data_IF_370268994634
#
_entry.id   IF_370268994634
#
_cell.length_a   1.000
_cell.length_b   1.000
_cell.length_c   1.000
_cell.angle_alpha   90.00
_cell.angle_beta   90.00
_cell.angle_gamma   90.00
#
_symmetry.space_group_name_H-M   'P 1'
#
loop_
_entity.id
_entity.type
_entity.pdbx_description
1 polymer ?
#
# COMPACT_ATOMS: atom_id res chain seq x y z
N UNK A 1 -15.61 -0.88 -16.41
CA UNK A 1 -15.04 -1.98 -15.74
C UNK A 1 -15.54 -1.84 -14.02
N UNK A 2 -15.18 -2.79 -13.33
CA UNK A 2 -15.37 -3.11 -11.40
C UNK A 2 -14.88 -2.01 -11.13
N UNK A 3 -13.53 -1.63 -10.97
CA UNK A 3 -12.87 -0.94 -10.28
C UNK A 3 -13.55 0.79 -10.59
N UNK A 4 -13.86 1.30 -11.56
CA UNK A 4 -14.18 2.43 -12.16
C UNK A 4 -15.94 2.56 -11.34
N UNK A 5 -16.60 1.57 -11.04
CA UNK A 5 -17.92 1.47 -10.40
C UNK A 5 -18.01 1.72 -9.00
N UNK A 6 -16.54 0.77 -8.63
CA UNK A 6 -16.04 0.96 -7.06
C UNK A 6 -15.31 2.52 -6.58
N UNK A 7 -14.47 3.25 -7.58
CA UNK A 7 -13.89 4.60 -7.34
C UNK A 7 -15.37 5.39 -7.31
N UNK A 8 -16.67 5.07 -8.21
CA UNK A 8 -17.45 6.16 -8.31
C UNK A 8 -18.64 6.42 -7.11
N UNK A 9 -18.65 4.95 -6.67
CA UNK A 9 -19.34 4.62 -5.26
C UNK A 9 -18.45 5.38 -4.32
N UNK A 10 -17.39 5.27 -4.34
CA UNK A 10 -16.44 5.90 -3.25
C UNK A 10 -16.27 7.18 -3.38
N UNK A 11 -16.33 7.67 -4.52
CA UNK A 11 -16.81 9.20 -4.47
C UNK A 11 -17.87 9.83 -3.58
N UNK A 12 -19.23 9.04 -4.03
CA UNK A 12 -20.45 9.38 -2.84
C UNK A 12 -19.92 9.37 -1.20
N UNK A 13 -19.65 8.17 -0.93
CA UNK A 13 -19.23 7.99 0.11
C UNK A 13 -18.12 8.76 0.83
N UNK A 14 -17.34 9.01 -0.05
CA UNK A 14 -16.24 10.04 0.65
C UNK A 14 -16.99 11.41 0.89
N UNK A 15 -17.85 11.99 0.04
CA UNK A 15 -18.24 13.08 0.13
C UNK A 15 -19.62 12.97 1.12
N UNK A 16 -19.88 12.53 1.59
CA UNK A 16 -21.19 12.23 2.27
C UNK A 16 -21.01 11.69 3.70
N UNK A 17 -19.54 11.03 3.89
CA UNK A 17 -19.37 10.29 5.06
C UNK A 17 -17.61 10.20 5.72
N UNK A 18 -16.74 9.83 4.56
CA UNK A 18 -15.58 9.72 5.05
C UNK A 18 -15.09 11.46 5.12
N UNK A 19 -15.07 12.06 4.41
CA UNK A 19 -14.05 13.47 4.51
C UNK A 19 -14.33 14.22 5.82
N UNK A 20 -15.07 14.62 5.93
CA UNK A 20 -15.39 15.11 7.42
C UNK A 20 -14.95 14.32 8.96
N UNK A 21 -15.29 13.09 8.57
CA UNK A 21 -14.11 12.20 9.25
C UNK A 21 -12.95 11.92 10.13
N UNK A 22 -12.00 11.98 7.85
CA UNK A 22 -10.68 12.43 8.07
C UNK A 22 -10.47 13.45 8.97
N UNK A 23 -10.80 14.44 8.96
CA UNK A 23 -10.51 15.14 9.57
C UNK A 23 -9.60 15.06 11.15
N UNK A 24 -10.56 14.24 11.77
CA UNK A 24 -10.14 14.41 13.35
C UNK A 24 -9.91 12.37 13.53
N UNK A 25 -9.14 11.56 12.15
CA UNK A 25 -8.73 10.56 12.39
C UNK A 25 -9.68 9.24 12.77
N UNK A 26 -11.13 9.50 12.15
CA UNK A 26 -12.44 9.05 12.72
C UNK A 26 -12.03 8.67 14.17
N UNK A 27 -11.83 9.85 14.79
CA UNK A 27 -12.41 9.68 16.37
C UNK A 27 -11.09 9.77 17.24
N UNK A 28 -9.83 9.51 16.23
CA UNK A 28 -8.64 8.72 17.13
C UNK A 28 -7.12 10.04 17.39
N UNK A 29 -8.06 11.25 16.94
CA UNK A 29 -6.75 12.64 16.74
C UNK A 29 -6.03 12.41 17.64
N UNK A 30 -6.70 12.68 19.26
CA UNK A 30 -6.33 13.01 20.37
C UNK A 30 -5.20 11.58 21.00
N UNK A 31 -5.48 10.90 20.77
CA UNK A 31 -4.95 9.25 21.25
C UNK A 31 -3.63 8.65 20.25
N UNK A 32 -3.62 9.45 19.15
CA UNK A 32 -2.34 9.31 18.05
C UNK A 32 -1.23 10.51 18.58
N UNK A 33 -1.87 11.56 18.43
CA UNK A 33 -0.78 12.83 19.24
C UNK A 33 -0.31 12.20 19.95
N UNK A 34 -1.17 11.76 21.53
CA UNK A 34 -0.42 11.60 22.86
C UNK A 34 0.36 10.32 22.62
N UNK A 35 0.23 9.52 21.65
CA UNK A 35 1.14 8.46 21.49
C UNK A 35 2.71 8.71 20.58
N UNK A 36 2.69 9.95 19.90
CA UNK A 36 3.75 10.40 19.42
C UNK A 36 4.48 11.04 20.58
N UNK A 37 4.01 11.97 20.90
CA UNK A 37 4.67 12.83 21.76
C UNK A 37 4.72 11.83 23.10
N UNK A 38 4.39 10.88 23.40
CA UNK A 38 5.00 10.28 24.99
C UNK A 38 6.15 9.04 24.15
N UNK A 39 6.20 8.61 23.07
CA UNK A 39 7.39 7.70 22.75
C UNK A 39 8.28 8.53 22.13
N UNK A 40 8.17 9.95 21.56
CA UNK A 40 9.06 10.56 21.15
C UNK A 40 9.69 10.27 19.41
N UNK A 41 8.59 9.84 19.04
CA UNK A 41 8.86 8.94 17.35
C UNK A 41 8.42 9.48 16.12
N UNK A 42 9.54 9.91 15.56
CA UNK A 42 9.59 10.19 14.17
C UNK A 42 8.80 9.70 12.76
N UNK A 43 8.67 8.38 13.66
CA UNK A 43 7.95 7.83 12.90
C UNK A 43 6.85 6.42 12.60
N UNK A 44 5.87 5.82 12.26
CA UNK A 44 5.02 5.35 13.18
C UNK A 44 3.76 5.04 12.16
N UNK A 45 3.91 3.96 11.82
CA UNK A 45 2.16 3.05 10.94
C UNK A 45 1.15 2.43 11.96
N UNK A 46 0.15 3.24 12.35
CA UNK A 46 -1.03 2.53 13.53
C UNK A 46 -1.49 1.59 12.90
N UNK A 47 -2.23 1.14 13.38
CA UNK A 47 -3.63 0.21 13.37
C UNK A 47 -4.50 0.73 12.07
N UNK A 48 -4.60 -0.45 11.35
CA UNK A 48 -5.58 -0.06 10.76
C UNK A 48 -7.31 -0.14 11.59
N UNK A 49 -8.40 0.81 10.61
CA UNK A 49 -9.49 0.37 11.60
C UNK A 49 -9.77 0.32 10.35
N UNK A 50 -11.35 -0.66 10.97
CA UNK A 50 -12.40 -0.99 10.12
C UNK A 50 -13.64 -0.31 10.13
N UNK A 51 -14.16 0.40 8.89
CA UNK A 51 -15.56 1.51 9.00
C UNK A 51 -16.48 0.76 8.33
N UNK A 52 -17.47 1.44 8.33
CA UNK A 52 -18.80 0.79 7.38
C UNK A 52 -19.80 2.18 7.38
N UNK A 53 -19.57 2.55 6.15
CA UNK A 53 -20.34 4.13 5.89
C UNK A 53 -22.23 3.55 6.11
N UNK A 54 -22.91 4.33 5.96
CA UNK A 54 -24.10 4.73 6.08
C UNK A 54 -25.05 3.98 4.59
N UNK A 55 -24.23 3.97 3.47
CA UNK A 55 -24.58 3.08 2.43
C UNK A 55 -24.19 1.35 2.56
N UNK A 56 -23.50 0.98 3.36
CA UNK A 56 -23.20 -0.17 3.89
C UNK A 56 -21.20 -0.88 3.46
N UNK A 57 -20.97 0.02 3.01
CA UNK A 57 -19.90 -0.31 2.27
C UNK A 57 -18.58 -0.14 2.95
N UNK A 58 -16.99 -1.34 2.95
CA UNK A 58 -16.85 -1.56 4.40
C UNK A 58 -15.08 -0.82 3.50
N UNK A 59 -14.99 -0.12 4.76
CA UNK A 59 -13.26 0.66 4.53
C UNK A 59 -12.20 0.13 5.64
N UNK A 60 -10.94 0.22 5.07
CA UNK A 60 -9.77 0.17 6.11
C UNK A 60 -9.61 1.51 6.03
N UNK A 61 -9.22 1.96 6.82
CA UNK A 61 -8.33 2.81 6.85
C UNK A 61 -7.34 3.51 7.70
N UNK A 62 -5.84 3.48 7.30
CA UNK A 62 -4.86 3.17 8.49
C UNK A 62 -3.78 4.86 8.26
N UNK A 63 -3.33 5.26 9.37
CA UNK A 63 -2.72 6.61 9.36
C UNK A 63 -1.44 5.65 9.80
N UNK A 64 -0.82 6.97 8.81
CA UNK A 64 0.78 6.92 9.30
C UNK A 64 1.34 7.93 10.11
N UNK A 65 2.17 8.44 10.83
CA UNK A 65 2.67 9.35 11.34
C UNK A 65 4.35 9.55 10.58
N UNK A 66 4.81 10.87 9.60
CA UNK A 66 6.11 10.90 9.71
C UNK A 66 6.61 12.32 9.74
N UNK A 67 7.58 12.42 10.65
CA UNK A 67 7.96 13.73 11.36
C UNK A 67 8.19 15.09 10.03
N UNK A 68 8.96 14.40 9.14
CA UNK A 68 9.69 14.73 8.27
C UNK A 68 8.35 15.42 7.06
N UNK A 69 7.54 14.64 6.92
CA UNK A 69 6.38 14.83 5.76
C UNK A 69 5.53 16.36 6.44
N UNK A 70 5.61 16.95 4.88
CA UNK A 70 4.90 18.29 4.77
C UNK A 70 3.22 18.00 5.31
N UNK A 71 2.91 17.13 5.39
CA UNK A 71 1.86 16.62 5.96
C UNK A 71 1.82 15.17 6.54
N UNK A 72 2.04 15.74 7.90
CA UNK A 72 2.53 14.84 8.88
C UNK A 72 2.00 13.18 9.43
N UNK A 73 0.84 13.55 9.29
CA UNK A 73 -0.46 12.57 9.49
C UNK A 73 -0.94 11.97 8.03
N UNK A 74 -0.68 10.65 7.06
CA UNK A 74 -1.42 9.93 6.38
C UNK A 74 -1.98 9.24 6.19
N UNK A 75 -3.23 8.92 5.71
CA UNK A 75 -4.34 8.38 5.52
C UNK A 75 -3.77 7.54 4.42
N UNK A 76 -4.08 6.16 4.37
CA UNK A 76 -4.40 5.00 3.37
C UNK A 76 -5.98 4.52 3.58
N UNK A 77 -6.85 5.08 2.63
CA UNK A 77 -8.13 3.98 2.85
C UNK A 77 -8.20 2.96 1.63
N UNK A 78 -8.66 2.20 1.80
CA UNK A 78 -9.00 1.41 1.31
C UNK A 78 -10.82 0.74 1.01
N UNK A 79 -10.93 0.72 -0.37
CA UNK A 79 -12.37 -0.27 -0.02
C UNK A 79 -12.61 -2.27 -0.48
N UNK A 80 -13.08 -2.23 0.58
CA UNK A 80 -13.59 -3.49 0.42
C UNK A 80 -14.67 -3.96 -0.51
N UNK A 81 -14.32 -4.80 -1.50
CA UNK A 81 -16.07 -4.63 -2.16
C UNK A 81 -15.65 -6.70 -2.62
N UNK A 82 -16.93 -7.18 -1.91
CA UNK A 82 -17.68 -7.98 -1.73
C UNK A 82 -18.64 -8.56 -3.23
N UNK A 83 -17.80 -9.61 -3.94
CA UNK A 83 -18.02 -10.44 -4.75
C UNK A 83 -18.58 -12.05 -4.84
N UNK A 84 -19.06 -12.71 -5.39
CA UNK A 84 -19.43 -14.01 -5.47
C UNK A 84 -17.67 -14.66 -5.03
N UNK A 85 -16.73 -14.57 -5.86
CA UNK A 85 -15.70 -15.03 -5.48
C UNK A 85 -14.55 -14.59 -4.53
N UNK A 86 -15.09 -13.79 -3.82
CA UNK A 86 -14.59 -12.93 -3.05
C UNK A 86 -14.26 -11.53 -2.73
N UNK A 87 -13.50 -11.26 -1.96
CA UNK A 87 -13.12 -9.92 -1.40
C UNK A 87 -12.45 -9.18 -2.47
N UNK A 88 -12.68 -8.21 -3.19
CA UNK A 88 -11.64 -6.93 -3.97
C UNK A 88 -11.26 -6.17 -3.01
N UNK A 89 -9.97 -5.25 -3.11
CA UNK A 89 -9.74 -3.99 -2.74
C UNK A 89 -9.09 -3.25 -2.87
N UNK A 90 -9.79 -1.85 -3.52
CA UNK A 90 -9.17 -1.06 -4.25
C UNK A 90 -8.73 0.03 -3.18
N UNK A 91 -7.44 0.91 -3.26
CA UNK A 91 -6.91 1.81 -2.17
C UNK A 91 -7.84 3.16 -2.99
N UNK A 92 -8.31 4.05 -2.20
CA UNK A 92 -8.82 5.55 -2.60
C UNK A 92 -8.39 6.57 -2.09
N UNK A 93 -8.48 7.64 -3.22
CA UNK A 93 -7.90 9.05 -2.79
C UNK A 93 -8.50 9.81 -2.02
N UNK A 94 -7.41 10.53 -1.05
CA UNK A 94 -7.84 11.16 0.35
C UNK A 94 -7.80 12.87 -0.36
N UNK A 95 -8.57 13.68 0.77
CA UNK A 95 -7.77 15.16 0.58
C UNK A 95 -6.60 15.38 0.80
N UNK A 96 -6.18 14.42 1.68
CA UNK A 96 -4.53 15.28 2.25
C UNK A 96 -3.37 14.51 1.28
N UNK A 97 -3.95 12.90 0.69
CA UNK A 97 -2.76 12.97 -0.64
C UNK A 97 -3.78 11.97 -1.48
N UNK A 98 -3.55 12.72 -2.84
CA UNK A 98 -3.63 12.62 -3.64
C UNK A 98 -2.54 11.35 -4.33
N UNK A 99 -3.28 9.95 -4.29
CA UNK A 99 -2.52 9.17 -4.49
C UNK A 99 -1.84 9.63 -6.18
N UNK A 100 -0.68 8.85 -6.71
CA UNK A 100 -0.18 8.54 -7.86
C UNK A 100 -1.34 8.07 -8.90
N UNK A 101 -1.45 6.35 -8.48
CA UNK A 101 -2.05 5.39 -9.04
C UNK A 101 -2.70 4.68 -7.86
N UNK A 102 -3.86 3.96 -7.85
CA UNK A 102 -4.93 3.52 -7.30
C UNK A 102 -4.37 2.23 -7.24
N UNK A 103 -4.15 1.13 -5.86
CA UNK A 103 -3.91 -0.08 -6.23
C UNK A 103 -5.64 -0.79 -6.12
N UNK A 104 -5.10 -1.80 -6.97
CA UNK A 104 -6.55 -2.77 -6.96
C UNK A 104 -6.35 -4.46 -6.85
N UNK A 105 -6.19 -4.82 -5.45
CA UNK A 105 -6.19 -6.43 -5.11
C UNK A 105 -7.47 -7.12 -5.45
N UNK A 106 -6.79 -8.27 -6.35
CA UNK A 106 -8.26 -9.61 -6.60
C UNK A 106 -8.03 -10.53 -5.31
N UNK A 107 -9.53 -10.93 -5.00
CA UNK A 107 -9.40 -11.45 -3.78
C UNK A 107 -8.51 -12.77 -3.59
N UNK A 108 -8.03 -13.67 -4.65
CA UNK A 108 -6.92 -14.41 -4.12
C UNK A 108 -5.46 -14.06 -4.07
N UNK A 109 -5.21 -12.87 -4.28
CA UNK A 109 -3.97 -12.19 -3.67
C UNK A 109 -4.47 -12.20 -2.38
N UNK A 110 -5.18 -12.47 -1.56
CA UNK A 110 -4.70 -12.49 -0.22
C UNK A 110 -5.17 -13.78 0.62
N UNK A 111 -5.39 -14.70 -0.44
CA UNK A 111 -5.61 -16.48 0.09
C UNK A 111 -3.73 -16.35 -0.19
N UNK A 112 -2.79 -15.85 -0.73
CA UNK A 112 -1.61 -16.39 -1.33
C UNK A 112 -0.83 -15.51 0.35
N UNK A 113 -1.17 -14.40 0.38
CA UNK A 113 -0.67 -13.90 1.62
C UNK A 113 -0.91 -14.48 2.98
N UNK A 114 -2.30 -14.72 3.12
CA UNK A 114 -2.12 -15.83 4.04
C UNK A 114 -1.27 -17.21 4.49
N UNK A 115 -1.19 -17.96 3.18
CA UNK A 115 -0.67 -18.86 2.78
C UNK A 115 0.80 -18.74 2.90
N UNK A 116 1.26 -17.59 2.00
CA UNK A 116 2.65 -17.58 1.77
C UNK A 116 3.35 -16.80 2.78
N UNK A 117 2.87 -16.00 3.53
CA UNK A 117 3.72 -14.76 4.12
C UNK A 117 3.28 -15.00 6.06
N UNK A 118 1.65 -15.33 6.07
CA UNK A 118 1.24 -15.22 7.80
C UNK A 118 1.59 -16.89 7.81
N UNK A 119 1.84 -17.73 6.59
CA UNK A 119 1.74 -19.58 7.35
C UNK A 119 0.30 -19.93 8.15
N UNK A 120 -0.49 -18.90 7.90
CA UNK A 120 -1.99 -19.74 8.34
C UNK A 120 -2.80 -20.62 7.73
N UNK A 121 -3.61 -21.92 7.99
CA UNK A 121 -4.30 -22.72 7.41
C UNK A 121 -5.73 -22.26 7.28
N UNK A 122 -6.13 -21.28 8.51
CA UNK A 122 -7.82 -20.53 8.78
C UNK A 122 -7.22 -19.06 9.19
N UNK A 123 -8.55 -18.34 8.34
CA UNK A 123 -8.70 -16.91 8.78
C UNK A 123 -9.84 -17.03 8.17
N UNK A 124 -10.49 -15.67 8.87
CA UNK A 124 -11.27 -14.87 8.09
C UNK A 124 -10.51 -13.83 7.70
N UNK A 125 -11.67 -13.93 5.96
CA UNK A 125 -10.68 -12.97 4.25
C UNK A 125 -10.40 -11.49 4.96
N UNK A 126 -11.54 -11.13 5.49
CA UNK A 126 -11.19 -9.65 5.94
C UNK A 126 -10.33 -9.28 7.18
N UNK A 127 -9.61 -10.25 7.99
CA UNK A 127 -8.86 -9.87 8.90
C UNK A 127 -7.18 -10.30 8.23
N UNK A 128 -7.46 -11.08 7.23
CA UNK A 128 -5.95 -11.65 6.47
C UNK A 128 -5.57 -9.82 5.69
N UNK A 129 -7.09 -9.49 5.49
CA UNK A 129 -6.60 -7.75 4.68
C UNK A 129 -6.19 -6.42 5.37
N UNK A 130 -6.93 -6.75 6.45
CA UNK A 130 -6.33 -6.27 7.80
C UNK A 130 -4.73 -6.31 7.97
N UNK A 131 -4.54 -7.14 8.42
CA UNK A 131 -3.29 -7.77 8.29
C UNK A 131 -2.08 -7.51 7.36
N UNK A 132 -3.16 -7.78 6.49
CA UNK A 132 -1.81 -6.89 5.33
C UNK A 132 -1.96 -5.21 4.97
N UNK A 133 -3.25 -4.48 5.52
CA UNK A 133 -3.05 -3.14 5.44
C UNK A 133 -1.87 -2.77 6.95
N UNK A 134 -2.45 -3.68 8.20
CA UNK A 134 -1.13 -3.36 9.25
C UNK A 134 -0.14 -3.27 8.96
N UNK A 135 0.63 -4.38 8.38
CA UNK A 135 2.02 -4.58 8.04
C UNK A 135 2.62 -4.18 6.61
N UNK A 136 2.35 -4.45 5.73
CA UNK A 136 2.54 -4.51 4.29
C UNK A 136 2.13 -3.06 3.13
N UNK A 137 1.24 -2.65 3.58
CA UNK A 137 0.56 -2.10 2.37
C UNK A 137 1.52 -0.69 2.66
N UNK A 138 1.99 0.30 1.54
CA UNK A 138 2.32 1.19 2.12
C UNK A 138 1.90 1.97 0.92
N UNK A 139 2.25 3.44 1.26
CA UNK A 139 1.30 4.64 0.12
C UNK A 139 2.59 4.87 -0.81
N UNK A 140 3.21 4.24 -1.31
CA UNK A 140 3.63 3.97 -2.78
C UNK A 140 3.47 2.67 -2.87
N UNK A 141 3.41 2.23 -3.78
CA UNK A 141 3.90 0.86 -4.58
C UNK A 141 4.68 0.73 -4.53
N UNK A 142 5.66 -0.15 -3.95
CA UNK A 142 7.33 -0.40 -3.76
C UNK A 142 7.57 -0.43 -5.15
N UNK A 143 9.04 -0.17 -5.72
CA UNK A 143 10.08 -0.21 -6.42
C UNK A 143 9.07 -1.05 -7.77
N UNK A 144 8.89 -0.06 -8.56
CA UNK A 144 7.55 -0.34 -9.41
C UNK A 144 8.55 -1.01 -10.88
N UNK A 145 8.66 -1.70 -11.15
CA UNK A 145 9.30 -2.33 -12.16
C UNK A 145 8.68 -2.80 -13.44
N UNK A 146 8.82 -2.07 -14.60
CA UNK A 146 8.68 -2.61 -15.78
C UNK A 146 9.66 -3.54 -16.34
N UNK A 147 8.94 -4.91 -17.18
CA UNK A 147 10.15 -5.67 -17.62
C UNK A 147 9.87 -5.83 -19.28
N UNK A 148 10.82 -5.21 -19.76
CA UNK A 148 10.88 -4.86 -21.07
C UNK A 148 10.34 -5.96 -22.26
N UNK A 149 10.23 -7.18 -21.47
CA UNK A 149 9.53 -8.49 -22.51
C UNK A 149 8.10 -8.37 -22.15
N UNK A 150 7.77 -8.12 -20.76
CA UNK A 150 6.42 -7.98 -21.21
C UNK A 150 6.23 -6.50 -20.55
N UNK A 151 6.05 -5.59 -21.05
CA UNK A 151 5.66 -4.24 -21.41
C UNK A 151 4.51 -3.68 -20.42
N UNK A 152 3.15 -4.37 -20.36
CA UNK A 152 2.60 -4.48 -19.49
C UNK A 152 2.44 -4.87 -17.79
N UNK A 153 3.25 -5.86 -17.67
CA UNK A 153 3.68 -6.17 -16.46
C UNK A 153 4.33 -5.89 -15.84
N UNK A 154 4.08 -5.50 -14.35
CA UNK A 154 4.74 -5.00 -13.46
C UNK A 154 5.37 -5.74 -12.67
N UNK A 155 6.71 -5.50 -11.77
CA UNK A 155 6.97 -6.28 -10.96
C UNK A 155 7.12 -5.60 -9.46
N UNK A 156 6.60 -5.00 -7.89
CA UNK A 156 6.65 -4.61 -7.06
C UNK A 156 7.54 -5.36 -6.46
N UNK A 157 8.07 -4.77 -5.46
CA UNK A 157 9.65 -5.37 -4.72
C UNK A 157 8.80 -5.18 -3.27
N UNK A 158 8.76 -6.00 -2.39
CA UNK A 158 8.54 -6.14 -0.84
C UNK A 158 9.34 -6.52 -0.03
N UNK A 159 9.47 -6.13 1.39
CA UNK A 159 10.73 -7.09 2.10
C UNK A 159 10.55 -8.08 2.08
N UNK A 160 9.05 -8.83 2.17
CA UNK A 160 9.01 -10.44 2.30
C UNK A 160 8.28 -11.28 1.14
N UNK A 161 8.16 -10.35 -0.40
CA UNK A 161 7.69 -11.10 -0.98
C UNK A 161 7.45 -10.18 -2.42
N UNK A 162 7.25 -10.57 -3.60
CA UNK A 162 6.96 -9.45 -4.81
C UNK A 162 5.79 -9.80 -5.10
N UNK A 163 4.91 -8.84 -5.64
CA UNK A 163 3.88 -9.07 -6.17
C UNK A 163 3.65 -8.31 -7.74
N UNK A 164 3.50 -9.45 -8.53
CA UNK A 164 3.11 -9.08 -10.24
C UNK A 164 1.51 -8.50 -10.14
N UNK A 165 1.57 -7.87 -11.01
CA UNK A 165 0.27 -6.48 -11.71
C UNK A 165 0.64 -5.98 -12.63
N UNK A 166 -0.49 -5.24 -13.26
CA UNK A 166 -0.40 -4.82 -14.80
C UNK A 166 -1.01 -3.01 -14.50
N UNK A 167 -0.89 -2.24 -14.90
CA UNK A 167 -1.28 -0.66 -14.93
C UNK A 167 -2.42 -0.74 -15.92
N UNK A 168 -3.97 -0.39 -15.85
CA UNK A 168 -5.24 -0.30 -16.27
C UNK A 168 -5.41 0.78 -16.41
N UNK A 169 -4.51 1.71 -17.38
CA UNK A 169 -4.45 2.90 -18.30
C UNK A 169 -5.66 3.64 -18.05
N UNK A 170 -6.94 3.37 -18.59
CA UNK A 170 -8.29 3.34 -18.71
C UNK A 170 -8.92 4.24 -17.39
N UNK A 171 -8.37 3.69 -16.07
CA UNK A 171 -8.53 3.78 -14.84
C UNK A 171 -7.54 4.44 -13.75
N UNK A 172 -6.34 4.85 -14.18
CA UNK A 172 -5.14 5.57 -13.65
C UNK A 172 -5.33 4.65 -11.48
N UNK A 173 -5.12 2.75 -12.51
CA UNK A 173 -4.61 1.98 -11.36
C UNK A 173 -3.70 0.76 -11.94
N UNK A 174 -3.43 0.31 -10.74
CA UNK A 174 -2.36 -0.96 -10.87
C UNK A 174 -3.36 -2.02 -10.23
N UNK A 175 -3.91 -3.07 -10.96
CA UNK A 175 -4.38 -4.12 -10.03
C UNK A 175 -2.67 -4.80 -10.11
N UNK A 176 -3.16 -5.36 -8.43
CA UNK A 176 -2.31 -6.52 -8.07
C UNK A 176 -3.04 -7.53 -8.37
N UNK A 177 -1.99 -9.00 -8.92
CA UNK A 177 -2.80 -9.77 -9.61
C UNK A 177 -2.19 -11.12 -8.80
N UNK A 178 -1.10 -11.20 -7.95
CA UNK A 178 -0.49 -12.06 -7.14
C UNK A 178 1.15 -11.64 -6.48
N UNK A 179 0.94 -12.32 -5.43
CA UNK A 179 1.94 -12.35 -4.36
C UNK A 179 2.87 -13.46 -4.45
N UNK A 180 3.88 -13.82 -4.58
CA UNK A 180 5.27 -14.85 -4.54
C UNK A 180 5.92 -14.31 -3.30
N UNK A 181 5.77 -15.20 -2.33
CA UNK A 181 7.05 -15.25 -1.32
C UNK A 181 8.66 -14.98 -1.77
N UNK A 182 9.63 -14.61 -1.18
CA UNK A 182 11.23 -14.75 -1.69
C UNK A 182 11.48 -16.04 -1.69
N UNK A 183 11.45 -16.88 -0.66
CA UNK A 183 11.55 -18.39 -0.47
C UNK A 183 11.07 -19.03 -2.43
N UNK A 184 10.04 -18.83 -2.84
CA UNK A 184 10.15 -19.29 -3.93
C UNK A 184 10.36 -19.05 -5.36
N UNK A 185 11.36 -17.77 -5.27
CA UNK A 185 12.06 -17.21 -5.96
C UNK A 185 13.39 -18.18 -6.40
N UNK A 186 13.66 -18.37 -7.77
CA UNK A 186 14.89 -19.01 -8.22
C UNK A 186 16.08 -17.97 -7.92
N UNK A 187 17.21 -18.26 -7.64
CA UNK A 187 18.30 -17.11 -7.38
C UNK A 187 18.51 -16.16 -8.68
N UNK A 188 18.47 -16.54 -9.91
CA UNK A 188 18.54 -15.99 -10.93
C UNK A 188 17.57 -14.73 -10.70
N UNK A 189 16.01 -14.82 -10.19
CA UNK A 189 14.84 -14.53 -10.16
C UNK A 189 15.25 -13.19 -8.41
N UNK A 190 15.90 -13.54 -8.08
CA UNK A 190 16.35 -12.83 -6.68
C UNK A 190 17.47 -11.96 -7.36
N UNK A 191 18.24 -12.32 -8.28
CA UNK A 191 19.35 -10.92 -8.44
C UNK A 191 19.01 -10.22 -9.34
N UNK A 192 17.70 -10.66 -10.37
CA UNK A 192 16.88 -10.05 -11.44
C UNK A 192 16.26 -8.82 -10.15
N UNK A 193 14.91 -9.11 -8.66
CA UNK A 193 14.79 -8.08 -8.13
C UNK A 193 15.76 -7.36 -7.50
N UNK A 194 16.78 -7.75 -6.95
CA UNK A 194 18.10 -7.01 -6.34
C UNK A 194 18.65 -5.82 -7.67
N UNK A 195 18.94 -6.14 -8.73
CA UNK A 195 19.39 -4.91 -9.93
C UNK A 195 18.47 -4.01 -9.99
N UNK A 196 17.15 -4.59 -9.85
CA UNK A 196 15.74 -3.80 -10.09
C UNK A 196 15.90 -3.20 -8.78
N UNK A 197 15.69 -3.25 -7.46
CA UNK A 197 15.97 -2.64 -6.05
C UNK A 197 17.21 -1.08 -6.21
N UNK A 198 18.54 -1.83 -7.07
CA UNK A 198 19.56 -0.98 -6.57
C UNK A 198 19.20 -0.43 -7.88
N UNK A 199 18.55 -0.65 -9.24
CA UNK A 199 18.42 0.73 -10.36
C UNK A 199 17.38 1.31 -9.35
N UNK A 200 16.63 1.63 -8.27
CA UNK A 200 15.80 2.38 -8.30
C UNK A 200 16.28 3.16 -7.32
N UNK A 201 16.93 2.85 -6.56
CA UNK A 201 17.84 3.38 -5.27
C UNK A 201 18.74 4.45 -6.02
N UNK A 202 19.27 4.23 -7.32
CA UNK A 202 19.91 5.06 -8.35
C UNK A 202 19.32 6.02 -8.26
N UNK A 203 18.44 6.22 -9.08
CA UNK A 203 17.71 7.10 -9.65
C UNK A 203 16.56 7.90 -8.70
N UNK A 204 16.19 7.33 -7.47
CA UNK A 204 15.63 8.08 -6.26
C UNK A 204 17.24 9.06 -5.88
N UNK A 205 18.65 8.54 -5.38
CA UNK A 205 20.02 9.49 -5.27
C UNK A 205 19.79 10.30 -6.04
N UNK A 206 19.82 10.08 -7.34
CA UNK A 206 20.08 11.17 -8.52
C UNK A 206 18.51 12.24 -8.20
N UNK A 207 18.32 11.84 -7.99
CA UNK A 207 16.73 12.87 -7.19
C UNK A 207 16.99 13.97 -6.19
N UNK A 208 17.13 13.15 -5.23
CA UNK A 208 17.92 13.49 -4.08
C UNK A 208 18.87 14.86 -4.23
N UNK A 209 19.77 14.92 -4.89
CA UNK A 209 20.78 15.80 -5.59
C UNK A 209 20.25 16.78 -6.04
N UNK A 210 19.23 17.25 -6.76
CA UNK A 210 18.31 18.20 -7.67
C UNK A 210 17.34 19.01 -6.55
N UNK A 211 16.63 17.94 -5.08
CA UNK A 211 16.21 19.02 -4.35
C UNK A 211 16.38 18.76 -2.72
N UNK A 212 17.16 20.09 -2.64
CA UNK A 212 17.75 19.96 -1.25
C UNK A 212 16.58 19.77 -0.27
N UNK A 213 15.44 19.43 0.17
CA UNK A 213 14.26 19.62 0.86
C UNK A 213 14.05 18.52 1.34
N UNK A 214 14.23 17.36 0.25
CA UNK A 214 13.72 15.94 0.81
C UNK A 214 14.70 14.92 1.34
N UNK A 215 15.91 15.19 1.27
CA UNK A 215 17.03 14.26 1.15
C UNK A 215 16.86 13.23 2.37
N UNK A 216 16.03 13.55 3.32
CA UNK A 216 16.23 12.94 4.68
C UNK A 216 14.62 11.62 4.53
N UNK A 217 13.94 12.44 3.77
CA UNK A 217 12.53 11.17 3.74
C UNK A 217 13.34 10.40 2.32
N UNK A 218 14.37 11.06 1.27
CA UNK A 218 13.97 9.73 0.21
C UNK A 218 14.91 8.75 0.69
N UNK A 219 16.24 9.38 1.51
CA UNK A 219 17.39 8.46 2.41
C UNK A 219 16.55 7.34 2.73
N UNK A 220 15.40 7.73 3.76
CA UNK A 220 15.05 6.80 4.36
C UNK A 220 14.18 5.54 3.47
N UNK A 221 13.56 6.34 2.63
CA UNK A 221 12.43 5.04 1.35
C UNK A 221 13.78 4.39 0.88
N UNK A 222 15.01 4.84 0.62
CA UNK A 222 15.69 3.64 0.50
C UNK A 222 16.13 2.89 1.41
N UNK A 223 16.02 2.71 2.67
CA UNK A 223 16.52 2.64 3.68
C UNK A 223 15.44 1.05 3.76
N UNK A 224 14.16 1.21 3.18
CA UNK A 224 13.16 0.56 3.37
C UNK A 224 13.02 -0.45 1.72
N UNK A 225 14.01 -0.15 1.29
CA UNK A 225 13.98 -1.08 0.05
C UNK A 225 14.32 -2.34 0.64
N UNK A 226 14.38 -3.45 -0.34
CA UNK A 226 14.54 -5.14 0.73
C UNK A 226 16.11 -4.86 -0.22
N UNK A 227 16.79 -5.45 0.54
CA UNK A 227 18.09 -6.29 0.11
C UNK A 227 18.05 -7.63 0.21
N UNK A 228 18.05 -8.43 -1.18
CA UNK A 228 17.86 -9.95 -0.98
C UNK A 228 19.19 -10.37 -1.25
N UNK A 229 20.35 -9.83 -0.90
CA UNK A 229 21.86 -10.22 -0.83
C UNK A 229 21.63 -11.09 0.15
N UNK A 230 21.52 -10.74 0.86
CA UNK A 230 21.52 -11.49 2.54
C UNK A 230 20.50 -12.44 2.58
N UNK A 231 19.71 -12.84 1.96
CA UNK A 231 18.32 -13.97 2.00
C UNK A 231 18.70 -15.16 1.59
#
# INVERSE_FOLDING_TARGET
MLYTKVLDEYKIDYEEYLREREVDFFGMKDRYLKYIQTKGIDHFTFKPIKITTNTGHIYIIRYSFNAYWKHKFIPLIARCYRQPEGIYVVTCPSTIIKIGKNGAYIPHFFDRYRDRILKRKHGNKLDVIMKFFENEARFSVGAMIRYDKYPDNYIFVFDKFITLGSPLEDVNIFEMRTLISLDMLKEVQKDICNELVESNIKGLEEHIKDEDRNKDELLRTLLELPNYKEV
#
